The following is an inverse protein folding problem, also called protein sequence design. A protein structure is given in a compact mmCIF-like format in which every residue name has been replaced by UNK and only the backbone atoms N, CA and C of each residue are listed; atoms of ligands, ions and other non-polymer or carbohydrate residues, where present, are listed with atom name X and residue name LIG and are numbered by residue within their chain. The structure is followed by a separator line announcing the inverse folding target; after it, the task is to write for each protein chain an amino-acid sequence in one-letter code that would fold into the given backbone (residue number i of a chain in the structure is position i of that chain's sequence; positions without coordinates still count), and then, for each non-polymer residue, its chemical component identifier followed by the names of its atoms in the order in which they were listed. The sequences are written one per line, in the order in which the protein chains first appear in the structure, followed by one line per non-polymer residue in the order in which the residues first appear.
data_IF_838229669003
#
_entry.id   IF_838229669003
#
_cell.length_a   1.000
_cell.length_b   1.000
_cell.length_c   1.000
_cell.angle_alpha   90.00
_cell.angle_beta   90.00
_cell.angle_gamma   90.00
#
_symmetry.space_group_name_H-M   'P 1'
#
loop_
_entity.id
_entity.type
_entity.pdbx_description
1 polymer ?
#
# COMPACT_ATOMS: atom_id res chain seq x y z
N UNK A 1 0.46 -5.77 -8.82
CA UNK A 1 -0.07 -5.17 -7.29
C UNK A 1 -0.21 -6.06 -6.39
N UNK A 2 -0.76 -7.39 -6.21
CA UNK A 2 -1.28 -7.98 -5.45
C UNK A 2 -0.21 -8.92 -4.74
N UNK A 3 1.18 -8.97 -4.99
CA UNK A 3 2.26 -9.04 -4.48
C UNK A 3 3.02 -8.11 -3.53
N UNK A 4 2.38 -7.38 -2.32
CA UNK A 4 2.95 -6.93 -1.37
C UNK A 4 5.19 -7.34 -1.28
N UNK A 5 4.75 -8.02 -0.97
CA UNK A 5 6.30 -8.74 -0.73
C UNK A 5 7.10 -7.55 -1.47
N UNK A 6 7.01 -7.20 -3.07
CA UNK A 6 8.15 -6.86 -3.59
C UNK A 6 7.76 -5.75 -2.96
N UNK A 7 7.40 -4.54 -1.89
CA UNK A 7 7.58 -3.43 -1.77
C UNK A 7 8.64 -3.22 -0.86
N UNK A 8 9.88 -2.48 -0.76
CA UNK A 8 10.92 -1.77 0.22
C UNK A 8 10.39 -1.45 1.09
N UNK A 9 11.18 -1.69 2.24
CA UNK A 9 10.88 -0.84 3.39
C UNK A 9 10.41 0.67 2.86
N UNK A 10 10.81 1.46 2.35
CA UNK A 10 10.47 2.96 2.07
C UNK A 10 9.55 2.84 1.55
N UNK A 11 9.05 2.30 0.52
CA UNK A 11 8.07 1.86 0.00
C UNK A 11 6.58 1.87 0.77
N UNK A 12 6.87 0.90 1.85
CA UNK A 12 5.74 0.48 2.56
C UNK A 12 5.71 2.22 3.29
N UNK A 13 6.35 2.66 4.03
CA UNK A 13 6.36 3.40 5.00
C UNK A 13 5.50 5.11 3.97
N UNK A 14 6.22 5.31 2.81
CA UNK A 14 5.53 5.99 1.94
C UNK A 14 4.43 5.73 1.61
N UNK A 15 3.95 4.55 1.17
CA UNK A 15 2.82 4.32 1.07
C UNK A 15 1.76 4.27 2.10
N UNK A 16 2.60 3.99 3.66
CA UNK A 16 1.22 3.90 4.79
C UNK A 16 1.11 5.47 5.28
N UNK A 17 2.16 6.29 5.22
CA UNK A 17 1.60 7.58 5.35
C UNK A 17 1.08 8.62 4.57
N UNK A 18 1.49 8.42 2.70
CA UNK A 18 0.41 9.25 1.76
C UNK A 18 -0.13 8.87 1.18
N UNK A 19 -0.62 7.31 0.99
CA UNK A 19 -1.96 7.14 0.44
C UNK A 19 -2.77 7.66 1.01
N UNK A 20 -3.29 7.76 2.15
CA UNK A 20 -4.43 8.24 3.03
C UNK A 20 -5.15 7.51 3.03
N UNK A 21 -4.84 6.01 3.85
CA UNK A 21 -5.88 4.81 4.12
C UNK A 21 -6.33 5.32 5.25
N UNK A 22 -7.68 5.12 5.07
CA UNK A 22 -8.45 5.24 6.91
C UNK A 22 -7.96 4.61 7.44
N UNK A 23 -8.79 3.82 8.77
CA UNK A 23 -8.24 3.14 9.71
C UNK A 23 -7.83 1.85 9.35
N UNK A 24 -9.19 1.42 8.61
CA UNK A 24 -9.61 -0.07 8.28
C UNK A 24 -8.35 -0.48 7.00
N UNK A 25 -8.28 0.57 5.94
CA UNK A 25 -7.13 0.11 5.58
C UNK A 25 -5.84 0.19 5.67
N UNK A 26 -5.66 0.87 6.80
CA UNK A 26 -4.25 0.76 7.59
C UNK A 26 -4.03 0.08 7.95
N UNK A 27 -5.06 -0.66 9.04
CA UNK A 27 -4.87 -2.02 9.53
C UNK A 27 -4.76 -3.04 8.67
N UNK A 28 -5.67 -3.22 6.69
CA UNK A 28 -5.26 -3.70 6.69
C UNK A 28 -3.92 -3.89 5.50
N UNK A 29 -3.58 -3.09 5.21
CA UNK A 29 -2.17 -2.70 4.72
C UNK A 29 -0.95 -3.44 5.59
N UNK A 30 -1.50 -2.79 7.10
CA UNK A 30 -0.05 -3.36 8.10
C UNK A 30 0.15 -5.36 7.79
N UNK A 31 -1.52 -5.94 8.09
CA UNK A 31 -1.77 -6.94 7.81
C UNK A 31 -1.16 -7.79 6.36
N UNK A 32 -1.09 -7.39 5.36
CA UNK A 32 -1.03 -7.95 3.85
C UNK A 32 0.46 -7.55 3.91
N UNK A 33 1.07 -6.63 4.00
CA UNK A 33 2.34 -5.57 4.05
C UNK A 33 2.85 -6.50 4.71
N UNK A 34 3.36 -6.12 6.11
CA UNK A 34 4.03 -6.32 7.08
C UNK A 34 4.33 -7.56 7.78
N UNK A 35 2.45 -8.22 8.11
CA UNK A 35 2.48 -9.56 8.55
C UNK A 35 2.40 -10.52 7.93
N UNK A 36 2.17 -10.02 6.40
CA UNK A 36 2.21 -11.41 5.25
C UNK A 36 1.37 -12.44 5.69
N UNK A 37 -0.26 -11.97 5.97
CA UNK A 37 -1.17 -12.58 6.46
C UNK A 37 -2.31 -12.48 5.29
N UNK A 38 -3.10 -13.41 5.15
CA UNK A 38 -3.60 -13.53 3.53
C UNK A 38 -4.83 -12.80 4.03
N UNK A 39 -5.53 -12.52 2.74
CA UNK A 39 -6.90 -12.11 3.01
C UNK A 39 -8.16 -12.43 3.73
N UNK A 40 -7.94 -13.94 4.21
CA UNK A 40 -9.04 -14.78 4.79
C UNK A 40 -8.46 -14.55 6.41
N UNK A 41 -6.66 -14.59 6.22
CA UNK A 41 -6.31 -14.17 8.04
C UNK A 41 -7.02 -12.79 8.28
N UNK A 42 -6.38 -12.12 7.51
CA UNK A 42 -7.05 -10.41 7.90
C UNK A 42 -8.63 -10.27 8.31
N UNK A 43 -9.39 -11.43 7.36
CA UNK A 43 -10.89 -11.15 7.77
C UNK A 43 -11.00 -11.67 9.02
N UNK A 44 -10.31 -12.77 9.68
CA UNK A 44 -10.36 -12.97 10.43
C UNK A 44 -9.99 -12.03 11.77
N UNK A 45 -8.79 -11.57 11.77
CA UNK A 45 -8.46 -10.75 12.70
C UNK A 45 -9.19 -9.50 12.68
N UNK A 46 -9.67 -8.90 11.41
CA UNK A 46 -10.05 -7.86 11.31
C UNK A 46 -11.32 -7.98 11.74
N UNK A 47 -12.40 -8.96 12.07
CA UNK A 47 -14.07 -9.32 12.24
C UNK A 47 -14.70 -8.94 11.03
N UNK A 48 -14.21 -8.87 9.82
CA UNK A 48 -14.96 -8.15 8.69
C UNK A 48 -15.13 -9.49 7.75
N UNK A 49 -16.48 -9.45 6.95
CA UNK A 49 -16.38 -10.72 6.27
C UNK A 49 -15.60 -10.51 5.20
N UNK A 50 -15.12 -11.79 4.65
CA UNK A 50 -14.47 -11.47 3.35
C UNK A 50 -14.78 -11.12 2.23
N UNK A 51 -15.81 -10.90 1.79
CA UNK A 51 -16.01 -9.65 0.81
C UNK A 51 -15.96 -8.69 1.29
N UNK A 52 -16.09 -7.81 2.84
CA UNK A 52 -15.73 -6.38 3.00
C UNK A 52 -14.19 -6.45 3.06
N UNK A 53 -13.41 -7.12 3.34
CA UNK A 53 -12.13 -7.40 3.54
C UNK A 53 -11.32 -6.93 1.96
N UNK A 54 -12.40 -7.81 1.00
CA UNK A 54 -11.84 -7.56 -0.55
C UNK A 54 -12.27 -6.12 -1.17
N UNK A 55 -13.26 -5.73 -0.46
CA UNK A 55 -13.18 -4.31 -0.67
C UNK A 55 -12.65 -2.89 -0.29
N UNK A 56 -11.63 -3.55 1.26
CA UNK A 56 -10.99 -2.84 1.55
C UNK A 56 -9.46 -2.05 0.87
N UNK A 57 -9.15 -3.98 0.36
CA UNK A 57 -8.19 -4.44 -0.37
C UNK A 57 -7.95 -3.62 -1.74
N UNK A 58 -9.38 -3.44 -2.20
CA UNK A 58 -8.98 -2.92 -3.87
C UNK A 58 -9.11 -1.81 -3.45
N UNK A 59 -10.03 -0.50 -2.54
CA UNK A 59 -9.75 0.68 -2.15
C UNK A 59 -8.29 0.92 -1.97
N UNK A 60 -7.64 0.08 -0.65
CA UNK A 60 -6.07 0.21 -0.57
C UNK A 60 -5.34 0.73 -1.95
N UNK A 61 -5.69 -0.85 -2.71
CA UNK A 61 -4.78 -0.53 -4.00
C UNK A 61 -4.86 0.75 -5.30
N UNK A 62 -6.02 0.84 -5.05
CA UNK A 62 -6.24 1.93 -5.79
C UNK A 62 -5.15 3.13 -5.38
N UNK A 63 -5.42 3.52 -4.15
CA UNK A 63 -4.60 4.59 -3.23
C UNK A 63 -3.35 4.12 -3.56
N UNK A 64 -2.89 3.19 -3.54
CA UNK A 64 -1.38 3.19 -3.76
C UNK A 64 -1.01 3.00 -5.01
N UNK A 65 -1.82 2.68 -6.03
CA UNK A 65 -1.41 3.11 -7.19
C UNK A 65 -1.32 4.57 -7.49
N UNK A 66 -2.76 5.19 -7.19
CA UNK A 66 -2.56 6.73 -7.20
C UNK A 66 -1.26 7.58 -6.84
N UNK A 67 -0.82 7.17 -5.81
CA UNK A 67 0.53 7.57 -4.72
C UNK A 67 1.63 7.04 -6.03
N UNK A 68 2.08 5.92 -6.03
CA UNK A 68 3.12 5.63 -6.56
C UNK A 68 4.02 6.36 -7.53
N UNK A 69 3.59 6.96 -8.65
CA UNK A 69 3.77 7.84 -9.21
C UNK A 69 4.81 8.84 -8.58
N UNK A 70 4.25 9.19 -7.65
CA UNK A 70 4.70 10.62 -6.35
C UNK A 70 5.86 9.91 -6.08
N UNK A 71 5.78 8.84 -5.73
CA UNK A 71 6.94 7.91 -4.74
C UNK A 71 8.29 7.79 -5.82
N UNK A 72 8.34 7.54 -6.87
CA UNK A 72 8.98 7.52 -7.72
C UNK A 72 9.71 8.45 -8.53
N UNK A 73 8.78 9.56 -8.88
CA UNK A 73 9.23 10.80 -9.08
C UNK A 73 10.18 11.77 -8.17
N UNK A 74 9.75 11.56 -6.71
CA UNK A 74 10.12 12.02 -5.46
C UNK A 74 11.98 11.40 -5.35
N UNK A 75 11.92 10.16 -5.61
CA UNK A 75 13.32 9.52 -5.56
C UNK A 75 14.39 10.03 -6.77
N UNK A 76 13.67 10.12 -7.94
CA UNK A 76 14.44 10.92 -9.23
C UNK A 76 14.66 12.41 -8.74
N UNK A 77 14.09 12.90 -7.79
CA UNK A 77 14.69 14.27 -7.49
C UNK A 77 15.69 13.62 -6.73
N UNK A 78 15.99 13.11 -5.46
CA UNK A 78 16.93 12.69 -4.99
C UNK A 78 18.33 12.95 -5.86
N UNK A 79 18.10 11.91 -6.58
CA UNK A 79 19.08 11.23 -7.88
C UNK A 79 19.70 12.62 -8.00
N UNK A 80 18.50 13.26 -8.68
CA UNK A 80 19.56 14.38 -8.93
C UNK A 80 19.56 14.78 -11.11
N UNK A 81 19.46 13.32 -11.45
CA UNK A 81 19.28 13.73 -12.77
C UNK A 81 18.29 13.20 -13.55
N UNK A 82 18.02 13.14 -14.33
CA UNK A 82 16.98 12.77 -15.36
C UNK A 82 15.43 13.21 -14.55
N UNK A 83 15.43 13.87 -13.93
CA UNK A 83 14.27 14.66 -13.13
C UNK A 83 13.26 15.01 -14.35
N UNK A 84 14.43 15.65 -15.16
CA UNK A 84 13.35 16.58 -15.68
C UNK A 84 13.09 15.72 -17.13
N UNK A 85 12.68 14.52 -17.48
CA UNK A 85 12.19 13.84 -18.00
C UNK A 85 11.31 13.19 -17.35
N UNK A 86 10.59 13.19 -16.04
CA UNK A 86 9.54 12.71 -15.63
C UNK A 86 8.64 13.71 -15.46
#
# INVERSE_FOLDING_TARGET
MDNYKDFTEDERSFYLIEAGFDSREKQLFRLRVYEEKTLAEASEIMGYSPRTVDRINQKLKRKIIKVAPMYYRGFSLYCGENTAKQ
#
